data_IF_824696268109
#
_entry.id   IF_824696268109
#
_cell.length_a   1.000
_cell.length_b   1.000
_cell.length_c   1.000
_cell.angle_alpha   90.00
_cell.angle_beta   90.00
_cell.angle_gamma   90.00
#
_symmetry.space_group_name_H-M   'P 1'
#
loop_
_entity.id
_entity.type
_entity.pdbx_description
1 polymer ?
#
# COMPACT_ATOMS: atom_id res chain seq x y z
N UNK A 1 59.23 -9.47 -46.03
CA UNK A 1 59.44 -10.92 -45.75
C UNK A 1 59.34 -11.69 -44.73
N UNK A 2 58.09 -12.56 -44.57
CA UNK A 2 57.65 -13.60 -45.07
C UNK A 2 58.48 -14.34 -43.51
N UNK A 3 57.58 -14.74 -42.35
CA UNK A 3 57.37 -16.12 -42.39
C UNK A 3 57.11 -16.74 -41.27
N UNK A 4 56.53 -17.68 -40.35
CA UNK A 4 55.78 -18.78 -40.71
C UNK A 4 54.62 -19.23 -39.83
N UNK A 5 53.63 -19.98 -39.78
CA UNK A 5 53.18 -20.24 -38.70
C UNK A 5 53.96 -21.82 -38.54
N UNK A 6 52.62 -22.32 -36.80
CA UNK A 6 53.22 -23.73 -37.06
C UNK A 6 51.88 -23.65 -35.45
N UNK A 7 50.59 -24.08 -35.57
CA UNK A 7 50.41 -25.14 -35.86
C UNK A 7 50.40 -26.44 -34.67
N UNK A 8 49.37 -26.48 -33.77
CA UNK A 8 48.56 -27.77 -33.18
C UNK A 8 48.57 -28.13 -32.54
N UNK A 9 48.22 -28.29 -31.41
CA UNK A 9 46.64 -29.46 -30.45
C UNK A 9 47.60 -29.78 -29.25
N UNK A 10 47.09 -29.73 -28.06
CA UNK A 10 46.87 -31.21 -27.42
C UNK A 10 46.09 -30.58 -26.60
N UNK A 11 45.10 -31.81 -26.30
CA UNK A 11 44.44 -31.39 -25.30
C UNK A 11 43.21 -30.81 -24.34
N UNK A 12 42.10 -30.47 -24.02
CA UNK A 12 40.99 -31.61 -24.19
C UNK A 12 41.08 -32.19 -22.62
N UNK A 13 40.74 -31.38 -21.43
CA UNK A 13 40.20 -32.03 -20.31
C UNK A 13 40.34 -31.26 -19.00
N UNK A 14 38.65 -30.22 -18.75
CA UNK A 14 38.64 -30.12 -17.84
C UNK A 14 37.21 -29.21 -17.75
N UNK A 15 36.02 -29.66 -18.72
CA UNK A 15 34.96 -29.52 -18.79
C UNK A 15 33.78 -30.25 -17.82
N UNK A 16 33.86 -30.52 -16.53
CA UNK A 16 32.90 -31.24 -15.76
C UNK A 16 32.93 -30.20 -14.26
N UNK A 17 31.92 -29.38 -13.97
CA UNK A 17 31.77 -29.24 -12.55
C UNK A 17 30.79 -27.83 -12.14
N UNK A 18 29.88 -27.79 -13.20
CA UNK A 18 29.12 -26.02 -13.22
C UNK A 18 27.35 -26.82 -13.03
N UNK A 19 27.19 -27.89 -12.41
CA UNK A 19 25.31 -28.39 -12.21
C UNK A 19 25.10 -28.67 -10.97
N UNK A 20 25.12 -28.41 -10.16
CA UNK A 20 24.42 -28.86 -8.60
C UNK A 20 24.56 -27.78 -7.46
N UNK A 21 23.35 -26.45 -7.96
CA UNK A 21 23.26 -25.34 -7.03
C UNK A 21 22.02 -24.49 -7.56
N UNK A 22 21.36 -25.20 -8.40
CA UNK A 22 19.69 -24.46 -8.36
C UNK A 22 18.86 -24.91 -7.39
N UNK A 23 19.17 -24.82 -6.08
CA UNK A 23 18.00 -24.67 -5.53
C UNK A 23 16.82 -24.44 -5.57
N UNK A 24 15.58 -25.22 -5.87
CA UNK A 24 14.24 -24.50 -6.32
C UNK A 24 14.49 -22.68 -5.06
N UNK A 25 14.08 -22.19 -5.33
CA UNK A 25 13.55 -20.58 -5.19
C UNK A 25 12.09 -21.20 -4.07
N UNK A 26 12.03 -21.80 -3.12
CA UNK A 26 11.00 -21.35 -1.98
C UNK A 26 9.25 -20.64 -3.28
N UNK A 27 8.16 -21.57 -3.53
CA UNK A 27 7.29 -20.52 -3.85
C UNK A 27 7.19 -19.32 -3.67
N UNK A 28 7.04 -18.40 -4.04
CA UNK A 28 6.77 -16.80 -3.54
C UNK A 28 5.10 -17.10 -2.94
N UNK A 29 5.03 -17.34 -1.34
CA UNK A 29 3.48 -17.55 -0.70
C UNK A 29 2.58 -15.64 -1.69
N UNK A 30 2.13 -16.32 -2.22
CA UNK A 30 1.48 -15.39 -3.30
C UNK A 30 0.04 -15.38 -1.74
N UNK A 31 0.46 -14.02 -1.84
CA UNK A 31 -0.73 -13.42 -0.64
C UNK A 31 -2.14 -13.57 -1.00
N UNK A 32 -3.20 -14.26 -0.50
CA UNK A 32 -4.07 -14.30 -0.45
C UNK A 32 -4.40 -13.21 -0.90
N UNK A 33 -5.20 -13.08 -2.54
CA UNK A 33 -5.95 -11.49 -2.98
C UNK A 33 -7.13 -11.25 -2.28
N UNK A 34 -6.93 -9.78 -2.19
CA UNK A 34 -8.53 -9.28 -1.84
C UNK A 34 -9.40 -9.78 -2.58
N UNK A 35 -11.00 -9.65 -1.91
CA UNK A 35 -11.88 -9.06 -2.57
C UNK A 35 -11.89 -7.55 -3.36
N UNK A 36 -11.30 -7.01 -3.34
CA UNK A 36 -10.28 -6.33 -4.03
C UNK A 36 -9.09 -5.45 -3.63
N UNK A 37 -7.75 -5.00 -4.87
CA UNK A 37 -6.57 -4.74 -4.39
C UNK A 37 -6.43 -3.34 -5.27
N UNK A 38 -5.83 -2.49 -4.50
CA UNK A 38 -5.41 -1.50 -5.03
C UNK A 38 -3.98 -0.74 -4.76
N UNK A 39 -3.39 -0.43 -5.67
CA UNK A 39 -2.24 -0.09 -6.31
C UNK A 39 -2.02 1.79 -5.72
N UNK A 40 -1.12 2.06 -4.41
CA UNK A 40 -1.16 3.28 -4.21
C UNK A 40 -0.09 3.99 -3.91
N UNK A 41 0.13 5.08 -4.38
CA UNK A 41 1.09 5.63 -3.68
C UNK A 41 1.32 6.31 -1.86
N UNK A 42 2.29 6.62 -1.07
CA UNK A 42 1.72 7.49 0.25
C UNK A 42 2.88 7.71 0.69
N UNK A 43 3.34 8.35 1.80
CA UNK A 43 4.42 8.41 2.72
C UNK A 43 4.32 8.09 3.59
N UNK A 44 5.35 7.04 4.36
CA UNK A 44 5.43 6.45 5.47
C UNK A 44 5.18 7.42 6.56
N UNK A 45 4.74 7.67 7.36
CA UNK A 45 4.20 8.60 8.50
C UNK A 45 4.88 7.88 9.68
N UNK A 46 4.48 6.97 10.14
CA UNK A 46 4.96 6.23 11.59
C UNK A 46 5.11 4.40 11.25
N UNK A 47 5.98 3.63 11.66
CA UNK A 47 6.22 2.65 11.45
C UNK A 47 5.62 1.68 12.31
N UNK A 48 5.16 0.75 12.58
CA UNK A 48 4.95 -0.44 13.39
C UNK A 48 5.60 -0.30 15.02
N UNK A 49 4.73 -0.49 15.89
CA UNK A 49 6.08 -0.73 16.95
C UNK A 49 6.07 -2.17 17.44
N UNK A 50 5.39 -3.17 16.53
CA UNK A 50 5.54 -4.34 17.38
C UNK A 50 5.14 -5.10 15.54
N UNK A 51 6.15 -6.52 15.46
CA UNK A 51 5.65 -7.32 14.61
C UNK A 51 4.06 -7.66 14.59
N UNK A 52 3.74 -7.14 12.77
CA UNK A 52 2.09 -7.15 12.91
C UNK A 52 1.12 -6.37 13.29
N UNK A 53 2.26 -5.22 13.82
CA UNK A 53 1.40 -4.32 14.31
C UNK A 53 1.12 -3.41 12.63
N UNK A 54 0.28 -2.24 12.86
CA UNK A 54 -0.06 -1.35 11.98
C UNK A 54 1.26 -0.55 11.77
N UNK A 55 1.53 0.21 10.72
CA UNK A 55 1.81 1.02 9.43
C UNK A 55 1.16 2.25 9.65
N UNK A 56 1.60 3.44 9.40
CA UNK A 56 0.70 5.05 9.66
C UNK A 56 1.17 5.53 7.91
N UNK A 57 0.86 5.34 6.81
CA UNK A 57 0.79 5.76 5.83
C UNK A 57 -0.24 7.12 5.39
N UNK A 58 0.66 8.45 4.98
CA UNK A 58 -0.26 9.35 4.08
C UNK A 58 -0.43 9.06 2.78
N UNK A 59 -1.97 8.40 2.43
CA UNK A 59 -1.53 7.61 0.77
C UNK A 59 -2.29 8.47 0.29
N UNK A 60 -2.31 9.13 -1.43
CA UNK A 60 -3.18 10.02 -1.87
C UNK A 60 -4.16 9.27 -2.70
N UNK A 61 -5.10 10.38 -3.19
CA UNK A 61 -6.67 10.19 -3.11
C UNK A 61 -6.68 8.36 -3.90
N UNK A 62 -7.54 7.85 -3.79
CA UNK A 62 -8.07 6.70 -4.50
C UNK A 62 -9.06 6.79 -5.03
N UNK A 63 -9.37 7.12 -6.26
CA UNK A 63 -10.48 7.70 -6.84
C UNK A 63 -11.72 6.47 -7.52
N UNK A 64 -10.80 5.60 -7.81
CA UNK A 64 -11.83 4.27 -7.98
C UNK A 64 -11.89 3.45 -6.60
N UNK A 65 -11.72 3.68 -5.79
CA UNK A 65 -12.05 2.65 -3.82
C UNK A 65 -13.84 2.35 -4.21
N UNK A 66 -14.02 1.07 -3.96
CA UNK A 66 -15.16 0.58 -4.08
C UNK A 66 -15.70 0.39 -2.49
N UNK A 67 -16.45 0.52 -2.13
CA UNK A 67 -17.26 -0.15 -0.93
C UNK A 67 -17.57 -1.97 -0.94
N UNK A 68 -17.84 -2.69 -0.25
CA UNK A 68 -18.69 -3.80 0.09
C UNK A 68 -19.25 -4.66 -1.10
N UNK A 69 -19.96 -3.53 -1.40
CA UNK A 69 -21.51 -3.78 -2.39
C UNK A 69 -20.54 -3.36 -3.78
N UNK A 70 -19.64 -3.30 -4.02
CA UNK A 70 -19.17 -3.04 -5.58
C UNK A 70 -19.26 -1.50 -5.74
N UNK A 71 -19.77 -0.36 -5.21
CA UNK A 71 -19.64 0.71 -5.00
C UNK A 71 -18.62 1.56 -5.44
N UNK A 72 -18.13 2.22 -6.62
CA UNK A 72 -17.21 3.58 -6.29
C UNK A 72 -17.55 4.40 -5.50
N UNK A 73 -16.95 4.79 -4.35
CA UNK A 73 -17.05 5.72 -3.19
C UNK A 73 -15.96 6.64 -3.32
N UNK A 74 -14.88 6.21 -3.77
CA UNK A 74 -13.82 7.10 -4.02
C UNK A 74 -13.02 6.98 -2.38
N UNK A 75 -11.90 7.31 -2.29
CA UNK A 75 -11.29 7.85 -0.89
C UNK A 75 -10.24 8.94 -1.41
N UNK A 76 -10.33 9.74 0.07
CA UNK A 76 -9.90 11.22 0.06
C UNK A 76 -8.18 10.75 0.58
N UNK A 77 -7.16 11.74 0.01
CA UNK A 77 -5.92 11.72 1.10
C UNK A 77 -5.98 12.12 1.71
N UNK A 78 -5.56 10.66 2.62
CA UNK A 78 -5.61 11.03 4.36
C UNK A 78 -4.68 10.40 5.21
N UNK A 79 -4.02 10.23 6.46
CA UNK A 79 -3.35 9.52 7.02
C UNK A 79 -3.62 8.12 8.05
N UNK A 80 -3.68 7.04 7.40
CA UNK A 80 -4.22 6.11 8.68
C UNK A 80 -3.55 4.78 8.95
N UNK A 81 -4.29 4.31 9.71
CA UNK A 81 -3.04 3.31 9.99
C UNK A 81 -3.58 2.12 9.12
N UNK A 82 -2.46 0.94 8.72
CA UNK A 82 -3.06 0.32 7.53
C UNK A 82 -2.30 -1.15 8.61
N UNK A 83 -2.95 -2.48 8.79
CA UNK A 83 -2.31 -3.60 8.88
C UNK A 83 -1.41 -3.92 7.95
N UNK A 84 -0.14 -4.32 8.54
CA UNK A 84 0.97 -5.21 8.09
C UNK A 84 0.95 -6.58 7.37
N UNK A 85 0.20 -6.99 6.10
CA UNK A 85 0.04 -7.94 5.74
C UNK A 85 1.26 -9.16 5.63
N UNK A 86 0.86 -10.06 6.01
CA UNK A 86 2.55 -11.21 6.24
C UNK A 86 3.14 -11.09 4.90
N UNK A 87 4.23 -11.79 5.26
CA UNK A 87 5.52 -11.22 4.22
C UNK A 87 5.92 -10.02 3.77
N UNK A 88 5.32 -8.47 4.10
CA UNK A 88 5.64 -7.41 3.87
C UNK A 88 6.78 -7.36 4.42
N UNK A 89 8.22 -6.55 3.85
CA UNK A 89 9.48 -6.42 4.49
C UNK A 89 9.27 -5.10 4.48
N UNK A 90 9.61 -4.55 6.06
CA UNK A 90 9.69 -2.73 6.26
C UNK A 90 11.13 -3.18 6.94
N UNK A 91 12.11 -3.19 6.52
CA UNK A 91 13.35 -3.76 6.97
C UNK A 91 14.15 -2.40 5.93
N UNK A 92 14.72 -1.28 6.72
CA UNK A 92 15.70 -0.47 6.48
C UNK A 92 14.03 1.06 5.59
N UNK A 93 13.26 0.54 6.34
CA UNK A 93 11.81 1.73 6.03
C UNK A 93 12.36 2.64 7.11
N UNK A 94 11.67 4.30 7.04
CA UNK A 94 11.51 5.15 7.87
C UNK A 94 10.57 6.37 7.99
N UNK A 95 10.11 6.85 8.78
CA UNK A 95 9.12 7.85 8.50
C UNK A 95 9.39 8.90 7.61
N UNK A 96 8.64 9.62 6.42
CA UNK A 96 9.15 10.31 5.69
C UNK A 96 9.58 9.41 4.17
N UNK A 97 9.77 8.19 3.56
CA UNK A 97 9.55 7.12 3.16
C UNK A 97 8.20 7.32 2.05
N UNK A 98 8.89 7.91 0.70
CA UNK A 98 7.58 7.43 -0.22
C UNK A 98 7.29 6.01 -1.13
N UNK A 99 6.52 5.63 -0.58
CA UNK A 99 6.05 4.20 -1.30
C UNK A 99 5.26 3.81 -1.61
N UNK A 100 5.15 3.00 -2.96
CA UNK A 100 4.06 2.41 -3.56
C UNK A 100 3.82 1.33 -2.65
N UNK A 101 2.52 0.76 -2.58
CA UNK A 101 1.86 -0.14 -1.88
C UNK A 101 0.47 -0.71 -2.36
N UNK A 102 0.62 -1.94 -2.20
CA UNK A 102 -0.82 -3.08 -2.36
C UNK A 102 -1.87 -2.83 -1.10
N UNK A 103 -2.87 -2.33 -1.38
CA UNK A 103 -3.75 -1.69 -0.42
C UNK A 103 -4.78 -3.56 -0.80
N UNK A 104 -4.93 -4.32 -0.10
CA UNK A 104 -6.00 -5.26 -0.09
C UNK A 104 -7.30 -5.24 0.46
N UNK A 105 -8.63 -4.91 0.27
CA UNK A 105 -9.60 -5.22 0.78
C UNK A 105 -10.15 -6.33 0.89
N UNK A 106 -10.57 -7.24 2.06
CA UNK A 106 -11.39 -8.30 2.08
C UNK A 106 -12.65 -8.15 3.14
N UNK A 107 -14.18 -7.75 2.41
CA UNK A 107 -14.98 -7.13 2.94
C UNK A 107 -15.52 -8.11 4.53
N UNK A 108 -15.44 -9.71 3.84
CA UNK A 108 -15.32 -10.62 5.15
C UNK A 108 -14.39 -11.23 5.45
N UNK A 109 -12.96 -10.69 5.41
CA UNK A 109 -12.19 -11.24 5.93
C UNK A 109 -11.58 -10.24 7.22
N UNK A 110 -10.40 -10.87 7.55
CA UNK A 110 -9.63 -10.17 8.97
C UNK A 110 -7.89 -10.72 8.76
N UNK A 111 -7.21 -9.73 9.04
CA UNK A 111 -7.91 -7.59 8.95
C UNK A 111 -9.11 -7.68 7.41
N UNK A 112 -9.85 -6.81 7.66
CA UNK A 112 -10.40 -5.92 6.69
C UNK A 112 -10.02 -5.68 5.55
N UNK A 113 -8.96 -4.99 5.94
CA UNK A 113 -7.50 -4.13 4.89
C UNK A 113 -6.34 -4.63 5.17
N UNK A 114 -5.78 -4.54 4.60
CA UNK A 114 -3.86 -5.13 4.98
C UNK A 114 -3.55 -5.02 3.62
N UNK A 115 -1.87 -3.85 4.07
CA UNK A 115 -0.94 -4.12 2.75
C UNK A 115 -0.03 -4.95 2.76
N UNK A 116 -0.47 -5.57 1.11
CA UNK A 116 0.48 -7.02 0.97
C UNK A 116 1.58 -6.95 0.30
N UNK A 117 1.93 -5.38 -0.28
CA UNK A 117 3.31 -5.20 -0.93
C UNK A 117 3.40 -3.78 -0.77
N UNK A 118 4.76 -3.64 -0.45
CA UNK A 118 5.17 -2.32 -0.13
C UNK A 118 6.76 -2.02 -1.18
N UNK A 119 7.25 -1.15 -1.84
CA UNK A 119 8.23 -0.76 -2.79
C UNK A 119 8.24 0.84 -2.41
N UNK A 120 10.02 0.84 -2.12
CA UNK A 120 10.25 2.18 -2.35
C UNK A 120 10.01 3.10 -3.82
N UNK A 121 9.31 4.20 -3.53
CA UNK A 121 9.80 5.39 -4.49
C UNK A 121 11.02 6.18 -4.95
N UNK A 122 11.42 6.32 -5.88
CA UNK A 122 12.45 6.88 -5.71
C UNK A 122 12.58 8.27 -5.00
N UNK A 123 13.60 8.54 -4.42
CA UNK A 123 13.90 10.00 -4.14
C UNK A 123 13.23 11.48 -4.96
N UNK A 124 12.58 12.35 -4.01
CA UNK A 124 12.01 12.99 -4.99
C UNK A 124 10.76 13.06 -5.68
N UNK A 125 10.30 11.28 -5.65
CA UNK A 125 9.31 11.07 -6.08
C UNK A 125 7.75 12.10 -5.70
N UNK A 126 7.33 13.19 -6.58
CA UNK A 126 6.11 14.12 -6.42
C UNK A 126 5.09 13.14 -5.98
N UNK A 127 4.13 13.24 -4.69
CA UNK A 127 3.29 13.10 -4.35
C UNK A 127 2.09 14.03 -4.65
N UNK A 128 0.74 13.89 -4.79
CA UNK A 128 -0.93 13.98 -4.89
C UNK A 128 -1.12 13.99 -3.62
N UNK A 129 -1.22 14.99 -2.40
CA UNK A 129 -2.00 14.78 -1.13
C UNK A 129 -2.97 16.14 -1.36
N UNK A 130 -3.73 16.94 -1.97
CA UNK A 130 -4.68 17.80 -2.50
C UNK A 130 -5.68 17.27 -2.83
N UNK A 131 -6.73 17.64 -2.33
CA UNK A 131 -8.04 16.76 -2.95
C UNK A 131 -8.26 16.69 -4.35
N UNK A 132 -8.73 16.22 -5.17
CA UNK A 132 -9.07 16.14 -6.16
C UNK A 132 -9.77 17.21 -6.86
N UNK A 133 -8.72 17.80 -8.11
CA UNK A 133 -9.19 18.94 -8.73
C UNK A 133 -10.53 18.75 -9.00
N UNK A 134 -11.95 19.14 -8.54
CA UNK A 134 -13.29 18.25 -8.67
C UNK A 134 -13.90 18.11 -7.68
N UNK A 135 -13.72 18.80 -6.50
CA UNK A 135 -14.84 18.91 -4.66
C UNK A 135 -16.16 19.09 -5.62
N UNK A 136 -17.23 18.40 -5.35
CA UNK A 136 -18.41 18.53 -5.23
C UNK A 136 -18.71 19.80 -4.47
N UNK A 137 -19.20 20.89 -4.49
CA UNK A 137 -19.47 21.82 -3.44
C UNK A 137 -19.93 21.68 -2.58
N UNK A 138 -19.45 21.96 -1.35
CA UNK A 138 -19.31 21.45 -0.19
C UNK A 138 -21.25 21.96 -0.37
N UNK A 139 -22.37 20.18 -0.11
CA UNK A 139 -23.17 20.76 0.34
C UNK A 139 -23.83 21.54 1.58
N UNK A 140 -24.07 22.74 1.02
CA UNK A 140 -24.24 24.41 1.57
C UNK A 140 -25.02 23.20 2.86
N UNK A 141 -24.14 23.84 4.38
CA UNK A 141 -24.96 23.02 5.20
C UNK A 141 -26.22 24.21 5.49
N UNK A 142 -27.15 23.22 4.93
CA UNK A 142 -28.24 23.66 5.17
C UNK A 142 -28.79 24.30 6.84
N UNK A 143 -29.16 25.76 6.33
CA UNK A 143 -29.17 26.13 7.44
C UNK A 143 -29.92 25.51 9.03
N UNK A 144 -28.79 25.95 10.15
CA UNK A 144 -28.71 25.13 11.61
C UNK A 144 -29.88 25.82 11.94
N UNK A 145 -31.21 25.87 11.72
CA UNK A 145 -32.52 26.52 11.82
C UNK A 145 -33.25 25.05 12.25
N UNK A 146 -32.95 24.73 13.26
CA UNK A 146 -33.53 23.98 14.08
C UNK A 146 -33.66 24.13 15.83
N UNK A 147 -33.24 25.32 16.18
CA UNK A 147 -33.78 25.75 17.73
C UNK A 147 -35.36 24.87 17.53
N UNK A 148 -34.85 23.43 18.64
CA UNK A 148 -35.89 22.82 19.21
C UNK A 148 -36.41 23.61 20.61
N UNK A 149 -36.61 24.41 20.52
CA UNK A 149 -37.70 25.06 21.51
C UNK A 149 -38.22 23.80 22.76
N UNK A 150 -37.26 24.05 23.83
CA UNK A 150 -37.98 23.18 25.37
C UNK A 150 -38.33 23.95 25.49
N UNK A 151 -39.81 22.92 25.88
CA UNK A 151 -40.87 23.39 26.59
C UNK A 151 -40.53 23.87 28.32
N UNK A 152 -40.83 25.51 28.49
CA UNK A 152 -40.30 25.53 30.05
C UNK A 152 -41.06 24.10 30.43
N UNK A 153 -40.67 23.97 31.76
CA UNK A 153 -40.92 23.40 33.36
C UNK A 153 -42.20 23.82 33.76
N UNK A 154 -43.30 23.26 34.30
CA UNK A 154 -44.51 23.47 34.54
C UNK A 154 -43.93 23.73 36.25
N UNK A 155 -44.54 25.04 36.77
CA UNK A 155 -44.47 24.43 38.25
C UNK A 155 -45.51 23.69 38.89
N UNK A 156 -44.52 23.19 40.16
CA UNK A 156 -45.50 21.97 40.86
C UNK A 156 -45.79 22.91 41.82
N UNK A 157 -46.81 23.22 42.69
CA UNK A 157 -47.26 23.68 43.51
C UNK A 157 -47.55 23.10 45.12
N UNK A 158 -47.17 23.57 45.93
CA UNK A 158 -46.65 22.98 47.27
C UNK A 158 -47.83 22.21 48.23
#
# INVERSE_FOLDING_TARGET
MRNRAIASAVAMSTLLLVAAACKPAPPAQVAAAGDADYRVRGEIVRLPEAPGGEIWIRHEAIPDFEDAEGKVVGMESMSMPFPVGAGVDLAGRAPGDRVSFTLAMRWNGRPANAITALELLPEGTALAFDPPAGEPTPMEAGPADGEAEMPQSVDVPK
#
